data_IF_121059030687
#
_entry.id   IF_121059030687
#
_cell.length_a   1.000
_cell.length_b   1.000
_cell.length_c   1.000
_cell.angle_alpha   90.00
_cell.angle_beta   90.00
_cell.angle_gamma   90.00
#
_symmetry.space_group_name_H-M   'P 1'
#
loop_
_entity.id
_entity.type
_entity.pdbx_description
1 polymer ?
#
# COMPACT_ATOMS: atom_id res chain seq x y z
N UNK A 1 18.47 -6.79 -6.35
CA UNK A 1 17.57 -6.69 -5.69
C UNK A 1 17.48 -6.15 -4.51
N UNK A 2 16.55 -5.37 -3.41
CA UNK A 2 17.11 -5.32 -2.42
C UNK A 2 15.94 -6.25 -2.22
N UNK A 3 15.78 -6.64 -0.69
CA UNK A 3 15.10 -8.01 -0.31
C UNK A 3 13.72 -7.44 0.40
N UNK A 4 13.08 -7.37 -0.62
CA UNK A 4 11.15 -7.47 0.44
C UNK A 4 10.57 -8.59 0.86
N UNK A 5 10.50 -8.07 2.18
CA UNK A 5 9.99 -9.29 2.56
C UNK A 5 8.49 -8.43 3.77
N UNK A 6 7.41 -9.47 3.66
CA UNK A 6 6.57 -8.85 4.40
C UNK A 6 6.18 -9.59 5.28
N UNK A 7 6.01 -8.63 6.68
CA UNK A 7 5.96 -9.20 7.75
C UNK A 7 4.64 -9.22 8.50
N UNK A 8 4.15 -9.06 9.45
CA UNK A 8 2.41 -9.00 9.85
C UNK A 8 1.98 -7.85 10.04
N UNK A 9 2.69 -7.01 9.01
CA UNK A 9 2.12 -5.46 9.02
C UNK A 9 2.69 -5.04 7.82
N UNK A 10 2.93 -5.25 6.76
CA UNK A 10 3.25 -5.03 5.25
C UNK A 10 4.55 -5.42 5.33
N UNK A 11 5.77 -4.46 4.41
CA UNK A 11 6.74 -4.71 4.25
C UNK A 11 7.19 -3.66 4.78
N UNK A 12 8.47 -3.33 5.34
CA UNK A 12 9.06 -2.40 5.98
C UNK A 12 10.95 -2.44 5.06
N UNK A 13 11.05 -1.50 4.86
CA UNK A 13 12.75 -0.99 4.24
C UNK A 13 13.29 0.11 4.84
N UNK A 14 14.55 0.39 4.80
CA UNK A 14 15.35 1.73 4.70
C UNK A 14 15.39 2.22 3.58
N UNK A 15 15.09 3.69 3.93
CA UNK A 15 14.71 4.66 2.71
C UNK A 15 16.26 4.77 1.47
N UNK A 16 16.43 4.26 0.50
CA UNK A 16 17.25 4.48 -0.63
C UNK A 16 18.44 2.97 -0.35
N UNK A 17 18.23 1.87 0.09
CA UNK A 17 18.67 0.47 0.88
C UNK A 17 17.54 -0.42 0.04
N UNK A 18 16.34 -0.71 1.05
CA UNK A 18 15.44 -0.98 0.37
C UNK A 18 14.34 -0.82 0.16
N UNK A 19 13.92 0.56 0.89
CA UNK A 19 12.55 1.07 0.24
C UNK A 19 12.84 1.96 -0.92
N UNK A 20 12.63 2.03 -2.23
CA UNK A 20 13.45 2.33 -3.40
C UNK A 20 11.65 2.55 -4.27
N UNK A 21 11.84 3.39 -5.03
CA UNK A 21 10.54 3.00 -5.81
C UNK A 21 10.47 2.04 -7.04
N UNK A 22 12.10 1.24 -6.97
CA UNK A 22 11.54 0.01 -8.20
C UNK A 22 10.93 -1.10 -7.09
N UNK A 23 10.95 -1.38 -5.90
CA UNK A 23 10.54 -2.27 -5.13
C UNK A 23 9.12 -1.74 -4.90
N UNK A 24 8.72 -0.17 -4.84
CA UNK A 24 7.07 0.03 -4.71
C UNK A 24 6.38 -0.34 -5.61
N UNK A 25 6.94 -0.59 -6.93
CA UNK A 25 6.33 -1.02 -8.09
C UNK A 25 6.49 -2.08 -8.26
N UNK A 26 6.82 -2.88 -8.02
CA UNK A 26 7.17 -4.39 -8.05
C UNK A 26 6.00 -4.57 -6.54
N UNK A 27 5.69 -3.92 -5.50
CA UNK A 27 5.06 -4.40 -4.66
C UNK A 27 3.81 -3.88 -4.94
N UNK A 28 3.09 -3.00 -5.43
CA UNK A 28 2.26 -2.31 -6.58
C UNK A 28 1.75 -3.72 -7.19
N UNK A 29 2.24 -3.86 -8.31
CA UNK A 29 2.22 -4.72 -8.97
C UNK A 29 1.36 -5.85 -8.32
N UNK A 30 2.34 -6.85 -7.71
CA UNK A 30 1.81 -7.62 -6.89
C UNK A 30 0.48 -7.75 -6.53
N UNK A 31 0.52 -6.78 -5.40
CA UNK A 31 -0.70 -6.48 -4.98
C UNK A 31 -2.51 -6.11 -6.27
N UNK A 32 -1.94 -5.33 -7.27
CA UNK A 32 -3.01 -5.47 -8.27
C UNK A 32 -3.05 -6.68 -9.34
N UNK A 33 -2.34 -7.49 -9.35
CA UNK A 33 -2.09 -9.00 -9.25
C UNK A 33 -3.04 -9.67 -8.73
N UNK A 34 -3.22 -9.81 -6.99
CA UNK A 34 -4.41 -10.38 -6.20
C UNK A 34 -5.15 -9.60 -6.27
N UNK A 35 -5.20 -8.75 -6.64
CA UNK A 35 -6.87 -8.20 -6.83
C UNK A 35 -7.58 -8.54 -8.20
N UNK A 36 -6.64 -8.63 -8.87
CA UNK A 36 -7.40 -9.13 -10.12
C UNK A 36 -8.09 -10.75 -9.98
N UNK A 37 -6.89 -11.49 -9.77
CA UNK A 37 -7.15 -12.98 -9.39
C UNK A 37 -8.35 -13.50 -8.17
N UNK A 38 -8.63 -12.23 -7.35
CA UNK A 38 -9.62 -12.28 -6.36
C UNK A 38 -11.33 -11.62 -7.49
N UNK A 39 -10.99 -11.19 -8.06
CA UNK A 39 -12.03 -10.48 -8.95
C UNK A 39 -13.03 -9.54 -8.35
N UNK A 40 -11.57 -8.66 -7.57
CA UNK A 40 -12.06 -7.47 -7.08
C UNK A 40 -11.50 -5.71 -7.49
N UNK A 41 -10.35 -6.17 -8.67
CA UNK A 41 -10.49 -4.70 -9.07
C UNK A 41 -10.91 -3.85 -9.28
N UNK A 42 -11.99 -4.25 -10.15
CA UNK A 42 -13.15 -2.92 -9.86
C UNK A 42 -13.51 -1.98 -8.97
N UNK A 43 -13.34 -2.29 -7.57
CA UNK A 43 -14.02 -1.70 -6.56
C UNK A 43 -12.40 -0.70 -5.99
N UNK A 44 -11.56 -1.08 -7.01
CA UNK A 44 -10.66 0.24 -6.42
C UNK A 44 -9.85 0.27 -5.32
N UNK A 45 -8.88 1.10 -5.18
CA UNK A 45 -8.23 0.67 -4.07
C UNK A 45 -8.13 2.56 -3.01
N UNK A 46 -8.16 2.43 -1.93
CA UNK A 46 -7.47 3.76 -1.22
C UNK A 46 -6.10 3.54 -1.02
N UNK A 47 -5.78 4.87 -1.12
CA UNK A 47 -4.17 5.12 -1.19
C UNK A 47 -4.09 6.53 0.16
N UNK A 48 -2.79 5.91 1.06
CA UNK A 48 -2.68 7.09 2.06
C UNK A 48 -1.06 6.78 2.11
N UNK A 49 -0.72 7.93 3.10
CA UNK A 49 0.57 7.61 3.61
C UNK A 49 0.74 8.30 4.87
N UNK A 50 1.94 7.86 5.53
CA UNK A 50 2.74 9.32 6.85
C UNK A 50 3.45 10.09 6.62
N UNK A 51 3.43 11.37 7.46
CA UNK A 51 4.38 12.32 6.78
C UNK A 51 6.01 11.82 6.97
N UNK A 52 6.29 10.52 6.60
CA UNK A 52 7.64 9.96 6.53
C UNK A 52 7.87 10.91 5.20
N UNK A 53 9.43 11.14 4.99
CA UNK A 53 10.16 11.58 3.48
C UNK A 53 9.45 10.86 2.14
N UNK A 54 9.03 11.80 1.30
CA UNK A 54 8.59 11.16 -0.17
C UNK A 54 7.27 10.31 0.24
N UNK A 55 6.49 10.08 1.73
CA UNK A 55 4.97 9.59 1.11
C UNK A 55 4.50 9.90 0.14
N UNK A 56 4.17 11.30 -0.22
CA UNK A 56 3.03 10.98 -0.85
C UNK A 56 3.49 11.34 -2.52
N UNK A 57 4.70 10.87 -2.77
CA UNK A 57 5.55 10.39 -3.98
C UNK A 57 5.22 9.40 -4.33
N UNK A 58 5.72 8.07 -3.40
CA UNK A 58 5.66 7.18 -3.20
C UNK A 58 4.03 6.57 -3.76
N UNK A 59 3.02 7.20 -2.95
CA UNK A 59 1.50 7.15 -3.32
C UNK A 59 1.25 7.34 -4.47
N UNK A 60 1.94 8.40 -5.09
CA UNK A 60 1.31 9.07 -6.47
C UNK A 60 1.93 7.70 -7.38
N UNK A 61 3.18 7.55 -7.24
CA UNK A 61 4.13 6.18 -8.04
C UNK A 61 3.20 4.89 -8.00
N UNK A 62 2.39 4.60 -6.79
CA UNK A 62 1.48 3.24 -6.52
C UNK A 62 -0.17 3.95 -7.28
N UNK A 63 -0.26 5.04 -7.48
CA UNK A 63 -1.45 5.15 -8.07
C UNK A 63 -0.98 4.86 -9.53
N UNK A 64 0.38 5.01 -10.40
CA UNK A 64 0.43 5.00 -11.88
C UNK A 64 0.59 3.62 -12.03
N UNK A 65 0.99 2.92 -10.83
CA UNK A 65 1.00 1.20 -11.39
C UNK A 65 -0.29 1.02 -11.71
N UNK A 66 -0.87 1.13 -10.78
CA UNK A 66 -2.71 0.71 -10.05
C UNK A 66 -3.57 1.07 -11.57
N UNK A 67 -2.92 2.31 -11.90
CA UNK A 67 -3.63 2.98 -12.97
C UNK A 67 -3.62 2.35 -14.42
N UNK A 68 -2.24 1.89 -14.64
CA UNK A 68 -1.90 0.85 -15.74
C UNK A 68 -2.51 -0.33 -15.72
N UNK A 69 -3.16 -0.49 -14.21
CA UNK A 69 -3.58 -2.15 -14.56
C UNK A 69 -4.90 -2.06 -14.53
N UNK A 70 -5.21 -0.94 -14.83
CA UNK A 70 -6.99 -0.53 -14.54
C UNK A 70 -7.76 -0.39 -13.70
N UNK A 71 -6.78 -0.46 -12.41
CA UNK A 71 -7.58 -0.64 -10.57
C UNK A 71 -7.75 1.42 -10.57
N UNK A 72 -9.05 1.41 -10.21
CA UNK A 72 -9.15 3.08 -9.50
C UNK A 72 -8.56 3.04 -8.26
N UNK A 73 -8.06 4.14 -8.11
CA UNK A 73 -7.62 4.35 -6.65
C UNK A 73 -8.25 5.91 -6.15
N UNK A 74 -8.27 5.94 -5.05
CA UNK A 74 -8.98 6.95 -4.13
C UNK A 74 -7.82 7.14 -2.72
N UNK A 75 -6.97 8.50 -3.99
CA UNK A 75 -5.65 9.07 -3.14
C UNK A 75 -6.06 10.06 -1.95
N UNK A 76 -5.86 9.98 -0.91
CA UNK A 76 -5.73 11.12 -0.02
C UNK A 76 -4.85 12.58 -0.10
N UNK A 77 -5.79 13.45 0.09
CA UNK A 77 -5.06 14.45 -0.29
C UNK A 77 -3.95 15.16 0.66
N UNK A 78 -3.29 14.50 1.60
CA UNK A 78 -2.32 14.88 2.78
C UNK A 78 -2.05 13.51 3.30
N UNK A 79 -1.32 13.73 4.01
CA UNK A 79 -0.46 12.60 5.05
C UNK A 79 -2.23 12.35 5.93
N UNK A 80 -2.24 10.90 6.22
CA UNK A 80 -3.45 10.25 6.68
C UNK A 80 -3.39 9.00 7.92
N UNK A 81 -3.89 9.31 9.18
CA UNK A 81 -3.86 8.49 9.73
C UNK A 81 -4.40 6.92 9.10
N UNK A 82 -3.27 5.24 9.75
CA UNK A 82 -3.89 4.36 9.55
C UNK A 82 -5.75 3.57 9.87
N UNK A 83 -5.87 4.34 10.54
CA UNK A 83 -7.45 4.03 11.15
C UNK A 83 -8.41 5.08 10.13
N UNK A 84 -7.77 6.35 9.76
CA UNK A 84 -8.63 6.71 8.74
C UNK A 84 -8.62 6.14 7.26
N UNK A 85 -7.63 5.46 6.81
CA UNK A 85 -7.34 4.99 5.76
C UNK A 85 -8.52 3.46 5.81
N UNK A 86 -8.28 2.98 6.72
CA UNK A 86 -9.29 1.76 7.25
C UNK A 86 -10.72 2.06 7.43
N UNK A 87 -11.12 3.41 7.82
CA UNK A 87 -11.92 3.72 7.33
C UNK A 87 -12.72 3.88 6.54
N UNK A 88 -12.09 4.80 5.24
CA UNK A 88 -12.06 5.34 3.93
C UNK A 88 -12.26 3.58 2.91
N UNK A 89 -11.98 2.52 3.21
CA UNK A 89 -11.93 1.52 2.48
C UNK A 89 -13.19 0.71 2.65
N UNK A 90 -13.81 1.04 4.28
CA UNK A 90 -15.01 0.59 4.27
C UNK A 90 -15.91 1.40 3.57
N UNK A 91 -16.13 2.62 3.83
CA UNK A 91 -17.13 3.98 3.49
C UNK A 91 -17.20 3.34 1.67
N UNK A 92 -15.50 3.60 0.99
CA UNK A 92 -15.80 3.02 -0.32
C UNK A 92 -16.29 1.66 -0.64
N UNK A 93 -16.43 0.87 0.48
CA UNK A 93 -16.45 -0.63 -0.12
C UNK A 93 -15.00 -0.74 -1.39
N UNK A 94 -14.03 -0.21 -0.96
CA UNK A 94 -12.94 -0.41 -1.81
C UNK A 94 -12.62 -2.07 -2.01
N UNK A 95 -11.62 -2.62 -2.78
CA UNK A 95 -10.63 -3.81 -2.55
C UNK A 95 -10.12 -4.20 -1.52
N UNK A 96 -9.20 -2.99 -1.52
CA UNK A 96 -8.38 -2.51 0.09
C UNK A 96 -8.09 -1.18 0.24
N UNK A 97 -7.00 -1.15 0.41
CA UNK A 97 -6.25 -0.01 1.07
C UNK A 97 -4.63 -0.05 0.71
N UNK A 98 -3.55 0.77 0.27
CA UNK A 98 -2.03 0.35 0.42
C UNK A 98 -1.83 1.80 1.38
N UNK A 99 -1.16 1.87 2.38
CA UNK A 99 -0.84 2.70 3.65
C UNK A 99 0.50 2.84 3.47
N UNK A 100 1.21 3.91 3.46
CA UNK A 100 2.81 4.17 3.70
C UNK A 100 2.98 4.50 4.86
N UNK A 101 3.60 3.87 5.79
CA UNK A 101 3.76 4.18 7.14
C UNK A 101 4.87 3.01 7.47
N UNK A 102 6.02 3.37 8.40
CA UNK A 102 6.84 2.58 9.24
C UNK A 102 5.94 2.58 10.68
N UNK A 103 4.83 3.01 11.22
CA UNK A 103 4.68 3.34 12.19
C UNK A 103 5.34 4.42 13.23
N UNK A 104 6.02 3.48 14.08
CA UNK A 104 6.71 3.53 15.26
C UNK A 104 8.18 3.46 15.02
N UNK A 105 8.66 2.96 13.73
CA UNK A 105 10.35 2.61 13.18
C UNK A 105 10.96 3.99 12.99
N UNK A 106 12.60 4.12 13.48
CA UNK A 106 13.35 5.28 13.31
C UNK A 106 12.77 6.07 11.91
N UNK A 107 13.27 7.18 11.45
CA UNK A 107 12.89 8.29 10.52
C UNK A 107 13.44 7.77 8.98
N UNK A 108 14.93 6.70 9.36
CA UNK A 108 15.45 6.21 8.36
C UNK A 108 14.22 5.37 7.30
N UNK A 109 13.30 4.69 7.46
CA UNK A 109 12.70 3.72 7.78
C UNK A 109 11.18 4.13 6.65
N UNK A 110 10.97 3.56 5.81
CA UNK A 110 9.24 3.50 5.17
C UNK A 110 8.92 2.36 5.46
N UNK A 111 7.50 2.37 4.85
CA UNK A 111 6.66 0.45 4.69
C UNK A 111 5.81 0.35 3.88
N UNK A 112 5.30 -0.50 3.19
CA UNK A 112 4.28 -0.31 2.04
C UNK A 112 3.32 -1.33 2.97
N UNK A 113 2.03 -0.95 3.50
CA UNK A 113 0.83 -1.72 4.32
C UNK A 113 -0.12 -2.07 3.35
N UNK A 114 -0.70 -3.27 2.77
CA UNK A 114 -2.15 -3.31 2.34
C UNK A 114 -2.73 -4.03 3.61
N UNK A 115 -4.37 -3.54 2.93
CA UNK A 115 -5.35 -4.03 4.33
C UNK A 115 -6.12 -4.02 3.09
N UNK A 116 -7.33 -5.37 3.02
CA UNK A 116 -7.98 -5.69 2.30
C UNK A 116 -9.29 -4.90 2.61
N UNK A 117 -10.43 -5.53 2.02
CA UNK A 117 -11.70 -4.63 1.74
C UNK A 117 -12.58 -4.75 3.27
N UNK A 118 -12.11 -5.95 4.27
CA UNK A 118 -12.53 -5.43 5.73
C UNK A 118 -11.61 -4.73 6.56
N UNK A 119 -10.56 -3.93 5.93
CA UNK A 119 -10.37 -2.43 6.12
C UNK A 119 -9.24 -2.50 7.59
N UNK A 120 -8.95 -4.06 7.62
CA UNK A 120 -7.82 -3.93 8.87
C UNK A 120 -6.60 -5.03 8.38
N UNK A 121 -5.29 -5.00 8.66
CA UNK A 121 -4.06 -5.83 8.48
C UNK A 121 -4.41 -7.25 7.28
N UNK A 122 -3.86 -7.10 6.40
CA UNK A 122 -3.36 -8.45 5.64
C UNK A 122 -2.82 -9.24 6.38
N UNK A 123 -3.35 -10.69 6.38
CA UNK A 123 -3.63 -11.89 6.90
C UNK A 123 -1.95 -12.70 6.45
N UNK A 124 -1.11 -13.34 7.07
CA UNK A 124 -0.49 -14.63 6.64
C UNK A 124 -0.50 -15.09 5.13
N UNK A 125 -1.71 -15.50 4.56
CA UNK A 125 -2.17 -15.90 3.59
C UNK A 125 -1.95 -15.42 2.39
N UNK A 126 -2.93 -13.92 2.59
CA UNK A 126 -2.31 -12.92 1.33
C UNK A 126 -1.17 -12.31 1.46
N UNK A 127 -0.43 -12.21 1.94
CA UNK A 127 1.28 -11.74 2.30
C UNK A 127 1.91 -12.45 1.44
N UNK A 128 1.56 -13.62 1.51
CA UNK A 128 2.65 -15.27 1.05
C UNK A 128 1.86 -15.02 -0.44
N UNK A 129 0.73 -15.27 -1.27
CA UNK A 129 0.68 -15.10 -2.25
C UNK A 129 1.81 -14.72 -3.58
#
# INVERSE_FOLDING_TARGET
MARISFGTSGWRGIFCEDFTFENVKIVTQAIADHLRERGEHDKGVVIGYDARFMGDQFARETVRVLAGSGIKSFLCNRDTPTPVIAFEILRHQAAGGINFTASHNPSNYNGLKFSPSWGGPALPETTKD
#
